data_IF_504112392274
#
_entry.id   IF_504112392274
#
_cell.length_a   1.000
_cell.length_b   1.000
_cell.length_c   1.000
_cell.angle_alpha   90.00
_cell.angle_beta   90.00
_cell.angle_gamma   90.00
#
_symmetry.space_group_name_H-M   'P 1'
#
loop_
_entity.id
_entity.type
_entity.pdbx_description
1 polymer ?
#
# COMPACT_ATOMS: atom_id res chain seq x y z
N UNK A 1 13.08 23.18 6.27
CA UNK A 1 11.18 21.96 6.80
C UNK A 1 12.01 20.70 7.11
N UNK A 2 10.98 20.52 7.92
CA UNK A 2 11.41 19.34 8.61
C UNK A 2 10.87 18.33 7.72
N UNK A 3 12.06 16.91 7.78
CA UNK A 3 11.86 16.08 6.88
C UNK A 3 11.68 14.85 7.41
N UNK A 4 11.19 13.89 7.53
CA UNK A 4 11.00 12.23 7.93
C UNK A 4 11.82 11.66 6.79
N UNK A 5 13.09 11.08 7.76
CA UNK A 5 14.17 10.27 6.70
C UNK A 5 13.68 9.28 7.34
N UNK A 6 13.78 7.91 6.29
CA UNK A 6 13.62 6.70 6.83
C UNK A 6 15.01 6.13 6.15
N UNK A 7 15.93 5.57 6.97
CA UNK A 7 17.37 4.92 6.22
C UNK A 7 16.89 3.31 5.77
N UNK A 8 18.05 2.92 5.02
CA UNK A 8 17.47 1.93 3.94
C UNK A 8 17.17 0.48 5.01
N UNK A 9 18.14 0.26 6.10
CA UNK A 9 17.57 -0.75 7.21
C UNK A 9 16.80 -0.82 8.15
N UNK A 10 16.21 0.71 8.40
CA UNK A 10 14.45 0.93 9.04
C UNK A 10 13.65 0.39 8.06
N UNK A 11 13.78 0.97 7.03
CA UNK A 11 12.72 0.50 5.80
C UNK A 11 12.59 -1.48 5.92
N UNK A 12 13.71 -1.93 5.89
CA UNK A 12 13.51 -2.86 5.31
C UNK A 12 13.27 -3.66 6.61
N UNK A 13 13.55 -2.91 7.67
CA UNK A 13 12.85 -3.83 9.41
C UNK A 13 11.30 -3.87 8.79
N UNK A 14 11.00 -2.59 9.10
CA UNK A 14 9.42 -1.81 8.72
C UNK A 14 9.02 -2.46 7.95
N UNK A 15 9.43 -3.28 6.81
CA UNK A 15 8.70 -4.14 5.70
C UNK A 15 8.40 -5.64 6.03
N UNK A 16 9.69 -6.05 6.99
CA UNK A 16 9.53 -7.59 7.35
C UNK A 16 8.51 -7.70 8.63
N UNK A 17 8.40 -6.13 9.26
CA UNK A 17 7.60 -6.29 10.75
C UNK A 17 6.04 -6.51 9.97
N UNK A 18 5.56 -5.71 8.81
CA UNK A 18 4.52 -5.46 7.90
C UNK A 18 4.29 -6.54 7.57
N UNK A 19 5.27 -7.15 7.14
CA UNK A 19 4.82 -8.87 6.51
C UNK A 19 4.78 -9.94 7.45
N UNK A 20 5.38 -9.78 8.16
CA UNK A 20 5.15 -10.65 9.82
C UNK A 20 3.38 -10.35 10.14
N UNK A 21 3.02 -9.25 10.52
CA UNK A 21 1.86 -8.97 10.70
C UNK A 21 0.59 -9.48 9.49
N UNK A 22 0.86 -8.87 8.05
CA UNK A 22 0.19 -9.87 7.09
C UNK A 22 0.00 -10.76 6.86
N UNK A 23 0.66 -12.14 7.35
CA UNK A 23 0.84 -12.92 7.03
C UNK A 23 0.56 -14.21 8.29
N UNK A 24 0.31 -13.17 9.59
CA UNK A 24 -0.38 -13.87 10.72
C UNK A 24 -1.96 -13.41 10.44
N UNK A 25 -2.32 -12.95 9.69
CA UNK A 25 -3.48 -12.35 9.06
C UNK A 25 -3.84 -13.31 7.98
N UNK A 26 -3.29 -14.11 7.21
CA UNK A 26 -3.49 -15.26 6.23
C UNK A 26 -3.29 -14.46 4.94
N UNK A 27 -2.54 -13.27 5.14
CA UNK A 27 -2.07 -12.81 3.70
C UNK A 27 -0.53 -13.78 3.15
N UNK A 28 -0.94 -14.01 2.05
CA UNK A 28 0.49 -14.93 1.62
C UNK A 28 0.53 -15.45 0.10
N UNK A 29 1.12 -16.18 -0.85
CA UNK A 29 1.07 -16.42 -2.17
C UNK A 29 -0.45 -16.62 -2.82
N UNK A 30 -0.57 -15.68 -3.23
CA UNK A 30 -2.17 -15.65 -4.43
C UNK A 30 -3.21 -14.53 -3.60
N UNK A 31 -2.33 -14.46 -2.81
CA UNK A 31 -3.52 -13.01 -1.95
C UNK A 31 -3.11 -11.62 -2.82
N UNK A 32 -4.62 -11.01 -2.97
CA UNK A 32 -4.50 -10.12 -3.98
C UNK A 32 -4.35 -8.82 -2.63
N UNK A 33 -3.85 -8.08 -2.59
CA UNK A 33 -4.16 -6.64 -1.56
C UNK A 33 -3.80 -5.59 -2.04
N UNK A 34 -4.50 -4.62 -2.06
CA UNK A 34 -4.89 -3.21 -2.51
C UNK A 34 -4.65 -2.33 -1.67
N UNK A 35 -3.76 -0.95 -2.64
CA UNK A 35 -2.74 -0.14 -1.66
C UNK A 35 -3.84 1.09 -2.50
N UNK A 36 -4.42 1.30 -1.38
CA UNK A 36 -5.53 2.73 -1.74
C UNK A 36 -4.88 3.59 -0.70
N UNK A 37 -3.10 4.52 -1.18
CA UNK A 37 -2.43 5.27 -0.63
C UNK A 37 -1.86 6.48 -1.73
N UNK A 38 -1.50 7.60 -0.99
CA UNK A 38 -0.96 8.36 -1.53
C UNK A 38 1.07 7.93 -1.92
N UNK A 39 1.17 8.29 -2.41
CA UNK A 39 2.85 7.99 -2.40
C UNK A 39 3.38 8.60 -0.86
N UNK A 40 4.20 7.60 -0.45
CA UNK A 40 4.50 7.99 1.31
C UNK A 40 5.49 6.69 1.59
N UNK A 41 6.03 6.68 2.36
CA UNK A 41 6.97 5.70 2.99
C UNK A 41 5.87 4.13 2.92
N UNK A 42 4.65 4.44 4.25
CA UNK A 42 3.48 3.44 4.47
C UNK A 42 3.49 2.68 2.71
N UNK A 43 3.24 3.62 1.74
CA UNK A 43 3.09 2.49 0.32
C UNK A 43 4.48 1.86 -0.23
N UNK A 44 5.36 2.05 0.20
CA UNK A 44 6.90 1.53 -0.17
C UNK A 44 7.33 0.05 0.72
N UNK A 45 6.21 0.64 2.09
CA UNK A 45 6.44 -0.46 2.99
C UNK A 45 5.41 -1.78 3.12
N UNK A 46 4.74 -1.26 3.00
CA UNK A 46 3.15 -2.48 2.15
C UNK A 46 3.33 -3.24 0.93
N UNK A 47 3.82 -2.14 -0.05
CA UNK A 47 4.31 -3.05 -1.42
C UNK A 47 5.22 -3.80 -1.00
N UNK A 48 6.06 -3.61 -0.63
CA UNK A 48 7.36 -4.25 -0.46
C UNK A 48 7.09 -5.78 0.40
N UNK A 49 6.03 -5.70 1.37
CA UNK A 49 5.77 -6.27 2.51
C UNK A 49 5.14 -7.88 1.78
N UNK A 50 3.79 -6.83 1.05
CA UNK A 50 3.09 -7.96 0.18
C UNK A 50 3.97 -9.12 -0.99
N UNK A 51 4.62 -8.10 -1.53
CA UNK A 51 5.53 -9.15 -2.27
C UNK A 51 6.53 -10.01 -1.78
N UNK A 52 7.30 -9.39 -0.48
CA UNK A 52 7.82 -10.90 0.50
C UNK A 52 7.16 -11.80 0.63
N UNK A 53 5.57 -11.72 0.78
CA UNK A 53 4.37 -13.04 0.99
C UNK A 53 4.48 -13.87 -0.42
N UNK A 54 4.45 -12.96 -1.21
CA UNK A 54 4.08 -13.34 -2.58
C UNK A 54 2.93 -13.28 -3.17
N UNK A 55 2.40 -12.12 -2.29
CA UNK A 55 0.77 -11.80 -3.13
C UNK A 55 1.20 -10.79 -3.92
N UNK A 56 0.11 -10.65 -4.64
CA UNK A 56 -0.39 -9.72 -5.86
C UNK A 56 -0.47 -8.13 -5.07
N UNK A 57 0.21 -7.31 -5.56
CA UNK A 57 -0.10 -5.85 -5.22
C UNK A 57 -1.45 -5.26 -6.18
N UNK A 58 -2.23 -4.55 -5.54
CA UNK A 58 -3.33 -3.85 -6.49
C UNK A 58 -3.13 -2.41 -5.99
N UNK A 59 -2.72 -1.54 -7.28
CA UNK A 59 -2.39 -0.41 -7.22
C UNK A 59 -3.93 0.37 -7.75
N UNK A 60 -4.80 1.11 -6.40
CA UNK A 60 -5.73 2.10 -6.48
C UNK A 60 -5.32 3.60 -6.27
N UNK A 61 -6.08 4.35 -7.16
CA UNK A 61 -6.01 5.57 -7.43
C UNK A 61 -6.64 6.31 -6.12
N UNK A 62 -5.91 6.77 -5.33
CA UNK A 62 -6.63 7.71 -4.05
C UNK A 62 -8.06 9.02 -4.73
N UNK A 63 -8.03 9.27 -5.90
CA UNK A 63 -9.01 10.02 -6.61
C UNK A 63 -10.04 9.22 -7.14
N UNK A 64 -9.88 7.76 -7.00
CA UNK A 64 -11.00 6.90 -7.66
C UNK A 64 -12.63 7.06 -6.69
N UNK A 65 -13.93 7.10 -7.66
CA UNK A 65 -15.08 7.18 -6.91
C UNK A 65 -15.50 6.19 -6.10
N UNK A 66 -16.01 5.50 -5.23
CA UNK A 66 -16.62 4.33 -4.66
C UNK A 66 -17.00 2.79 -5.53
N UNK A 67 -17.56 3.34 -7.06
CA UNK A 67 -17.75 2.78 -8.29
C UNK A 67 -16.59 2.27 -8.65
N UNK A 68 -15.88 3.20 -8.96
CA UNK A 68 -14.60 2.76 -9.53
C UNK A 68 -13.62 2.17 -9.14
N UNK A 69 -13.87 1.91 -7.54
CA UNK A 69 -12.82 1.00 -6.86
C UNK A 69 -14.16 -0.21 -6.71
N UNK A 70 -15.68 -0.07 -6.35
CA UNK A 70 -16.05 -1.50 -6.34
C UNK A 70 -15.62 -2.08 -7.83
N UNK A 71 -16.00 -1.79 -9.16
CA UNK A 71 -15.55 -2.20 -10.18
C UNK A 71 -14.23 -3.26 -10.38
N UNK A 72 -13.19 -1.99 -9.69
CA UNK A 72 -11.62 -2.64 -9.85
C UNK A 72 -11.26 -3.72 -8.79
N UNK A 73 -11.87 -3.65 -7.40
CA UNK A 73 -11.90 -4.77 -6.57
C UNK A 73 -12.33 -6.31 -7.15
N UNK A 74 -14.21 -6.26 -7.84
CA UNK A 74 -14.30 -7.20 -8.26
C UNK A 74 -13.40 -8.05 -9.21
N UNK A 75 -13.28 -7.03 -10.28
CA UNK A 75 -12.15 -7.91 -11.39
C UNK A 75 -10.78 -7.91 -10.88
N UNK A 76 -10.04 -7.05 -9.59
CA UNK A 76 -8.99 -7.76 -9.66
C UNK A 76 -9.17 -8.89 -8.26
N UNK A 77 -10.15 -9.05 -7.97
CA UNK A 77 -10.79 -10.21 -6.76
C UNK A 77 -9.90 -9.53 -5.29
N UNK A 78 -10.07 -8.44 -5.16
CA UNK A 78 -8.79 -7.92 -3.88
C UNK A 78 -9.60 -7.95 -2.64
N UNK A 79 -9.04 -8.91 -1.74
CA UNK A 79 -9.28 -9.51 -0.81
C UNK A 79 -8.93 -8.35 0.40
N UNK A 80 -8.01 -7.67 0.62
CA UNK A 80 -7.71 -6.56 1.85
C UNK A 80 -7.03 -5.09 0.93
N UNK A 81 -7.62 -4.23 1.60
CA UNK A 81 -7.35 -3.01 1.07
C UNK A 81 -6.35 -1.93 2.10
N UNK A 82 -5.37 -1.55 1.94
CA UNK A 82 -4.43 -0.89 2.98
C UNK A 82 -4.88 0.66 2.32
N UNK A 83 -5.12 1.33 3.32
CA UNK A 83 -5.77 2.76 3.53
C UNK A 83 -5.14 3.79 4.51
N UNK A 84 -5.36 5.00 4.85
CA UNK A 84 -4.79 5.94 5.96
C UNK A 84 -6.31 6.24 6.80
N UNK A 85 -5.96 6.91 7.37
CA UNK A 85 -7.41 7.66 8.22
C UNK A 85 -7.54 9.00 7.55
N UNK A 86 -7.13 9.39 6.26
CA UNK A 86 -7.71 10.27 6.22
C UNK A 86 -9.14 9.61 6.06
N UNK A 87 -10.19 10.95 6.23
CA UNK A 87 -11.85 10.63 5.99
C UNK A 87 -12.00 10.87 4.41
N UNK A 88 -11.16 11.52 3.64
CA UNK A 88 -11.67 11.67 2.14
C UNK A 88 -11.16 10.08 2.12
N UNK A 89 -10.34 9.22 1.84
CA UNK A 89 -9.54 7.88 1.93
C UNK A 89 -10.44 6.59 2.40
N UNK A 90 -10.64 7.31 4.03
CA UNK A 90 -11.15 5.93 4.62
C UNK A 90 -12.98 5.34 4.69
N UNK A 91 -13.75 7.19 4.43
CA UNK A 91 -15.10 7.01 4.34
C UNK A 91 -15.29 6.15 2.98
N UNK A 92 -14.28 6.28 1.78
CA UNK A 92 -14.86 5.13 0.44
C UNK A 92 -14.40 3.72 1.14
N UNK A 93 -13.46 3.68 1.93
CA UNK A 93 -13.13 2.16 2.42
C UNK A 93 -14.08 1.85 2.90
N UNK A 94 -14.81 2.43 4.00
CA UNK A 94 -16.39 2.23 4.80
C UNK A 94 -17.39 2.11 4.10
N UNK A 95 -17.60 2.84 3.23
CA UNK A 95 -18.67 2.36 2.53
C UNK A 95 -18.29 1.00 1.07
N UNK A 96 -17.38 0.34 0.94
CA UNK A 96 -16.70 -0.42 0.28
C UNK A 96 -17.06 -1.86 1.47
N UNK A 97 -16.60 -1.73 2.68
CA UNK A 97 -16.68 -2.61 3.87
C UNK A 97 -18.50 -2.70 4.16
N UNK A 98 -18.95 -2.20 4.00
CA UNK A 98 -20.58 -1.80 4.69
C UNK A 98 -21.30 -2.54 2.80
N UNK A 99 -21.27 -1.92 2.08
CA UNK A 99 -21.57 -3.05 0.93
C UNK A 99 -21.06 -4.33 0.81
N UNK A 100 -20.20 -4.66 1.49
CA UNK A 100 -19.59 -6.41 1.18
C UNK A 100 -18.72 -6.50 0.21
N UNK A 101 -18.80 -5.78 -0.51
CA UNK A 101 -17.51 -5.51 -1.78
C UNK A 101 -16.00 -5.73 -1.68
N UNK A 102 -15.78 -5.67 -0.27
CA UNK A 102 -14.30 -5.46 -0.16
C UNK A 102 -14.25 -6.47 1.70
N UNK A 103 -13.60 -7.48 1.80
CA UNK A 103 -14.45 -8.02 3.13
C UNK A 103 -13.29 -7.23 4.57
N UNK A 104 -12.17 -6.75 4.52
CA UNK A 104 -11.69 -6.61 4.90
C UNK A 104 -10.59 -5.40 4.74
N UNK A 105 -9.35 -4.30 5.32
CA UNK A 105 -8.96 -3.31 5.38
C UNK A 105 -7.70 -2.93 6.89
N UNK A 106 -6.75 -2.68 6.06
CA UNK A 106 -5.80 -2.12 6.73
C UNK A 106 -5.65 -0.63 7.10
N UNK A 107 -5.89 -0.19 8.26
CA UNK A 107 -5.93 1.51 8.13
C UNK A 107 -4.56 2.21 9.08
N UNK A 108 -3.87 3.03 8.06
CA UNK A 108 -2.68 3.22 8.48
C UNK A 108 -3.03 4.94 8.98
N UNK A 109 -1.73 5.15 9.95
CA UNK A 109 -2.12 6.53 10.83
C UNK A 109 -1.37 7.46 9.79
N UNK A 110 -2.12 8.44 9.28
CA UNK A 110 -1.75 9.41 8.26
C UNK A 110 -0.58 10.71 9.54
N UNK A 111 -1.06 10.88 10.74
CA UNK A 111 -0.37 11.97 11.65
C UNK A 111 1.03 11.11 11.64
N UNK A 112 1.24 9.77 11.98
CA UNK A 112 2.50 8.65 11.78
C UNK A 112 3.58 9.33 10.60
N UNK A 113 2.95 9.79 9.66
CA UNK A 113 3.58 10.07 8.62
C UNK A 113 4.66 11.16 8.73
N UNK A 114 4.18 12.11 9.59
CA UNK A 114 4.42 13.58 9.76
C UNK A 114 5.97 13.69 10.96
N UNK A 115 6.31 14.81 10.83
CA UNK A 115 7.28 14.68 11.95
C UNK A 115 6.47 15.28 13.28
N UNK A 116 7.23 14.76 14.31
CA UNK A 116 6.29 14.54 15.97
C UNK A 116 5.67 16.27 16.48
N UNK A 117 6.12 17.47 15.86
CA UNK A 117 5.55 18.62 15.92
C UNK A 117 4.59 19.05 14.70
N UNK A 118 4.94 18.48 13.62
CA UNK A 118 3.96 18.48 12.61
C UNK A 118 2.62 17.31 13.32
N UNK A 119 2.68 16.30 13.21
CA UNK A 119 1.79 15.55 13.60
C UNK A 119 0.89 16.07 14.42
N UNK A 120 1.22 16.22 15.83
CA UNK A 120 0.68 17.00 17.04
C UNK A 120 -0.32 18.36 16.51
N UNK A 121 0.50 19.32 15.65
CA UNK A 121 -0.66 19.96 15.40
C UNK A 121 -1.36 20.09 14.01
N UNK A 122 -1.17 18.92 13.34
CA UNK A 122 -2.46 18.35 12.39
C UNK A 122 -3.10 17.64 13.60
N UNK A 123 -2.87 17.34 14.59
CA UNK A 123 -4.22 16.54 15.37
C UNK A 123 -5.07 17.93 15.74
N UNK A 124 -4.30 18.70 16.16
CA UNK A 124 -4.94 19.86 16.91
C UNK A 124 -5.52 20.93 15.46
N UNK A 125 -5.11 21.38 14.79
CA UNK A 125 -6.01 22.17 13.85
C UNK A 125 -6.70 21.42 12.40
N UNK A 126 -6.09 20.16 12.45
CA UNK A 126 -7.09 19.25 11.05
C UNK A 126 -7.44 18.25 11.53
N UNK A 127 -7.52 18.20 12.39
CA UNK A 127 -8.17 16.75 13.33
C UNK A 127 -9.62 16.61 12.83
N UNK A 128 -10.04 17.11 12.09
CA UNK A 128 -11.86 16.82 11.49
C UNK A 128 -11.32 15.49 10.08
N UNK A 129 -9.68 16.30 9.49
CA UNK A 129 -9.71 15.41 7.87
C UNK A 129 -9.37 14.39 8.86
N UNK A 130 -9.36 13.87 10.00
CA UNK A 130 -9.04 12.21 10.23
C UNK A 130 -10.68 11.62 10.59
N UNK A 131 -10.53 10.38 9.99
CA UNK A 131 -11.49 9.80 10.37
C UNK A 131 -11.33 9.00 11.79
N UNK A 132 -12.26 8.24 12.52
CA UNK A 132 -11.89 7.65 13.57
C UNK A 132 -12.52 6.20 13.56
N UNK A 133 -11.67 5.49 12.80
CA UNK A 133 -11.56 4.06 12.15
C UNK A 133 -12.09 3.34 13.43
N UNK A 134 -12.00 3.04 14.79
CA UNK A 134 -11.84 2.67 15.89
C UNK A 134 -13.80 2.75 16.17
N UNK A 135 -14.38 4.32 15.73
CA UNK A 135 -15.81 4.04 16.33
C UNK A 135 -16.73 3.59 15.06
N UNK A 136 -16.17 3.20 13.80
CA UNK A 136 -16.96 2.92 12.85
C UNK A 136 -17.86 1.75 12.64
N UNK A 137 -18.83 1.78 12.38
CA UNK A 137 -19.55 0.46 12.36
C UNK A 137 -19.35 -0.94 11.86
N UNK A 138 -17.68 -0.68 10.91
CA UNK A 138 -17.05 -1.61 10.32
C UNK A 138 -16.12 -1.78 11.32
N UNK A 139 -15.40 -1.71 12.00
CA UNK A 139 -14.02 -1.35 12.83
C UNK A 139 -13.93 -2.79 13.10
N UNK A 140 -14.99 -4.08 12.96
CA UNK A 140 -14.61 -5.53 13.12
C UNK A 140 -14.19 -6.24 12.10
N UNK A 141 -13.69 -5.14 11.02
CA UNK A 141 -13.32 -5.80 9.79
C UNK A 141 -12.02 -4.86 9.95
N UNK A 142 -11.68 -4.06 10.41
CA UNK A 142 -10.51 -3.29 10.62
C UNK A 142 -9.22 -3.47 11.47
N UNK A 143 -8.09 -3.78 10.49
CA UNK A 143 -6.84 -3.87 11.38
C UNK A 143 -5.91 -2.60 10.97
N UNK A 144 -5.07 -2.71 11.89
CA UNK A 144 -4.27 -1.22 12.42
C UNK A 144 -2.78 -1.51 12.29
N UNK A 145 -2.22 -0.42 11.54
CA UNK A 145 -0.99 -0.40 11.17
C UNK A 145 0.32 -1.28 12.63
N UNK A 146 -0.66 -0.40 13.84
CA UNK A 146 0.87 -0.31 14.89
C UNK A 146 0.32 -1.71 15.07
N UNK A 147 -0.89 -2.70 15.38
CA UNK A 147 -0.96 -3.93 15.81
C UNK A 147 -0.23 -4.86 14.94
N UNK A 148 -0.13 -4.23 13.36
CA UNK A 148 0.84 -5.24 12.37
C UNK A 148 2.05 -5.27 12.71
N UNK A 149 2.62 -4.06 12.57
CA UNK A 149 4.09 -3.94 12.95
C UNK A 149 4.54 -3.93 14.51
N UNK A 150 3.67 -4.22 15.55
CA UNK A 150 3.94 -4.59 16.69
C UNK A 150 4.53 -6.12 16.88
N UNK A 151 5.60 -6.86 16.00
CA UNK A 151 6.53 -7.98 16.21
C UNK A 151 8.01 -7.49 16.09
N UNK A 152 8.74 -8.44 16.10
CA UNK A 152 9.81 -8.63 15.71
C UNK A 152 10.71 -8.40 14.32
N UNK A 153 9.16 -9.17 13.67
CA UNK A 153 9.69 -9.31 11.67
C UNK A 153 10.47 -10.20 11.29
N UNK A 154 10.08 -11.79 11.75
CA UNK A 154 9.88 -12.95 11.78
C UNK A 154 8.72 -13.72 10.79
N UNK A 155 9.00 -14.02 9.75
CA UNK A 155 7.92 -14.41 8.63
C UNK A 155 8.01 -15.67 8.19
N UNK A 156 7.41 -16.05 7.37
CA UNK A 156 8.31 -17.31 6.16
C UNK A 156 7.99 -16.99 4.88
N UNK A 157 9.26 -16.06 4.25
CA UNK A 157 8.94 -16.18 2.70
C UNK A 157 8.48 -16.92 1.72
N UNK A 158 7.60 -16.62 1.05
CA UNK A 158 6.87 -17.19 -0.17
C UNK A 158 7.98 -17.47 -0.91
N UNK A 159 8.33 -18.80 -1.94
CA UNK A 159 8.64 -19.41 -2.44
C UNK A 159 8.04 -18.93 -3.87
N UNK A 160 8.79 -18.15 -4.56
CA UNK A 160 8.54 -17.07 -6.14
C UNK A 160 8.50 -17.41 -7.18
N UNK A 161 7.91 -17.66 -7.95
CA UNK A 161 8.36 -18.04 -9.57
C UNK A 161 8.29 -16.53 -9.75
N UNK A 162 9.38 -16.24 -9.98
CA UNK A 162 9.87 -14.67 -10.62
C UNK A 162 9.27 -14.34 -11.94
N UNK A 163 9.49 -15.57 -12.51
CA UNK A 163 8.37 -15.11 -14.70
C UNK A 163 6.95 -15.44 -14.56
N UNK A 164 6.24 -16.16 -13.84
CA UNK A 164 4.93 -16.73 -13.56
C UNK A 164 3.91 -16.20 -12.41
N UNK A 165 4.54 -15.76 -11.35
CA UNK A 165 3.74 -15.21 -10.12
C UNK A 165 3.96 -13.89 -10.60
N UNK A 166 2.50 -12.92 -10.55
CA UNK A 166 2.05 -11.65 -10.66
C UNK A 166 2.31 -11.08 -9.17
N UNK A 167 3.21 -10.28 -9.40
CA UNK A 167 3.46 -9.32 -8.37
C UNK A 167 2.98 -7.92 -8.61
N UNK A 168 2.19 -7.21 -9.84
CA UNK A 168 1.35 -6.20 -9.29
C UNK A 168 0.07 -6.74 -10.56
N UNK A 169 -0.95 -5.77 -9.99
CA UNK A 169 -1.87 -5.29 -11.08
C UNK A 169 -2.33 -4.08 -11.22
N UNK A 170 -1.25 -3.29 -12.21
CA UNK A 170 -1.32 -1.95 -12.50
C UNK A 170 -2.94 -1.80 -13.73
N UNK A 171 -3.51 -1.15 -12.80
CA UNK A 171 -4.47 -0.86 -13.75
C UNK A 171 -4.52 0.54 -14.49
N UNK A 172 -4.66 0.99 -15.36
CA UNK A 172 -4.46 1.71 -16.66
C UNK A 172 -6.14 2.51 -17.22
N UNK A 173 -5.94 4.11 -17.33
CA UNK A 173 -7.67 4.52 -17.58
C UNK A 173 -7.55 4.32 -18.90
N UNK A 174 -8.20 3.42 -19.90
CA UNK A 174 -8.38 2.74 -21.18
C UNK A 174 -8.72 4.32 -21.54
N UNK A 175 -8.31 4.60 -22.83
CA UNK A 175 -9.21 5.80 -23.75
C UNK A 175 -10.04 5.28 -24.22
N UNK A 176 -10.54 4.14 -24.01
CA UNK A 176 -12.03 3.84 -24.68
C UNK A 176 -12.86 2.51 -23.57
N UNK A 177 -12.73 3.16 -22.43
CA UNK A 177 -14.07 2.43 -21.49
C UNK A 177 -13.61 1.63 -20.04
N UNK A 178 -13.73 0.39 -19.68
CA UNK A 178 -13.31 0.45 -18.55
C UNK A 178 -12.21 -0.08 -18.43
N UNK A 179 -10.97 0.25 -17.61
CA UNK A 179 -10.03 0.15 -16.96
C UNK A 179 -9.67 -1.44 -16.54
N UNK A 180 -8.15 -1.83 -17.02
CA UNK A 180 -8.03 -2.98 -17.63
C UNK A 180 -6.79 -3.17 -16.23
N UNK A 181 -6.80 -3.91 -15.67
CA UNK A 181 -5.36 -4.65 -15.21
C UNK A 181 -4.20 -5.47 -15.50
N UNK A 182 -3.21 -4.79 -16.04
CA UNK A 182 -1.94 -5.03 -16.54
C UNK A 182 -1.14 -6.21 -15.84
N UNK A 183 -1.24 -7.41 -16.15
CA UNK A 183 -0.34 -8.15 -15.10
C UNK A 183 0.52 -8.33 -15.20
N UNK A 184 1.72 -7.56 -13.97
CA UNK A 184 3.52 -8.32 -14.21
C UNK A 184 3.87 -8.28 -13.45
N UNK A 185 4.40 -9.31 -13.68
CA UNK A 185 5.24 -10.34 -12.91
C UNK A 185 6.23 -9.83 -12.44
N UNK A 186 7.33 -10.92 -11.45
CA UNK A 186 8.35 -10.03 -10.46
C UNK A 186 9.39 -9.93 -11.71
N UNK A 187 9.43 -10.91 -12.40
CA UNK A 187 10.23 -10.31 -13.33
C UNK A 187 10.21 -9.09 -14.52
N UNK A 188 8.90 -8.78 -14.99
CA UNK A 188 9.14 -7.75 -15.41
C UNK A 188 8.86 -6.35 -14.62
N UNK A 189 8.98 -6.56 -13.36
CA UNK A 189 9.42 -5.02 -12.75
C UNK A 189 11.22 -5.07 -12.47
N UNK A 190 11.35 -6.53 -12.40
CA UNK A 190 13.01 -6.33 -12.16
C UNK A 190 13.57 -5.95 -13.42
N UNK A 191 13.46 -6.33 -14.63
CA UNK A 191 13.95 -6.25 -15.76
C UNK A 191 13.67 -4.58 -16.46
N UNK A 192 12.58 -4.09 -16.02
CA UNK A 192 12.07 -2.40 -16.20
C UNK A 192 13.35 -2.12 -14.95
N UNK A 193 13.50 -2.47 -13.69
CA UNK A 193 14.87 -1.41 -13.10
C UNK A 193 15.63 -1.83 -13.81
N UNK A 194 16.38 -2.99 -14.14
CA UNK A 194 17.59 -3.04 -14.72
C UNK A 194 17.82 -2.07 -15.99
N UNK A 195 16.35 -2.05 -17.20
CA UNK A 195 16.24 -0.92 -18.34
C UNK A 195 16.80 0.38 -17.62
N UNK A 196 16.00 0.89 -16.20
CA UNK A 196 15.81 2.18 -16.19
C UNK A 196 17.16 2.01 -15.10
N UNK A 197 17.90 1.75 -14.71
CA UNK A 197 19.13 1.63 -14.33
C UNK A 197 20.77 1.80 -15.24
N UNK A 198 20.51 0.96 -16.38
CA UNK A 198 20.94 1.07 -17.58
C UNK A 198 21.00 2.35 -19.15
N UNK A 199 19.87 2.97 -18.24
CA UNK A 199 19.72 4.59 -19.29
C UNK A 199 20.29 5.73 -18.08
N UNK A 200 20.30 5.64 -17.08
CA UNK A 200 21.24 6.84 -16.10
C UNK A 200 22.23 6.03 -15.46
N UNK A 201 23.34 5.72 -16.24
CA UNK A 201 24.77 5.19 -16.17
C UNK A 201 25.15 5.90 -15.03
N UNK A 202 24.76 7.18 -14.78
CA UNK A 202 25.38 8.27 -13.61
C UNK A 202 24.80 8.30 -12.53
N UNK A 203 23.76 7.12 -12.06
CA UNK A 203 22.87 7.04 -10.36
C UNK A 203 24.00 6.28 -9.92
N UNK A 204 24.66 6.81 -9.08
CA UNK A 204 25.46 5.91 -8.25
C UNK A 204 24.37 5.64 -7.15
N UNK A 205 25.11 4.49 -6.59
CA UNK A 205 24.05 4.05 -5.06
C UNK A 205 24.41 5.10 -4.12
N UNK A 206 23.21 5.25 -3.63
CA UNK A 206 22.85 6.44 -2.34
C UNK A 206 23.27 7.98 -2.83
N UNK A 207 24.01 8.06 -4.16
CA UNK A 207 24.35 9.70 -4.01
C UNK A 207 23.19 10.39 -4.50
N UNK A 208 22.01 10.14 -5.08
CA UNK A 208 21.02 10.65 -6.16
C UNK A 208 19.75 11.05 -4.97
N UNK A 209 19.19 12.19 -5.31
CA UNK A 209 17.47 12.12 -4.88
C UNK A 209 16.81 11.99 -5.80
N UNK A 210 15.57 11.54 -5.99
CA UNK A 210 14.85 11.49 -6.68
C UNK A 210 13.15 12.27 -6.12
N UNK A 211 12.70 13.04 -6.76
CA UNK A 211 11.31 13.29 -6.18
C UNK A 211 10.00 12.40 -6.86
N UNK A 212 9.53 11.84 -6.43
CA UNK A 212 8.10 10.59 -6.43
C UNK A 212 7.06 11.92 -6.69
N UNK A 213 6.93 12.33 -7.64
CA UNK A 213 5.99 12.89 -8.26
C UNK A 213 4.32 12.79 -8.65
N UNK A 214 4.87 11.60 -9.41
CA UNK A 214 3.89 10.84 -10.23
C UNK A 214 3.17 9.77 -9.20
N UNK A 215 1.80 9.53 -9.27
CA UNK A 215 1.36 8.12 -8.38
C UNK A 215 2.17 7.37 -8.84
N UNK A 216 2.14 6.29 -7.60
CA UNK A 216 2.72 4.59 -8.15
C UNK A 216 1.69 3.94 -8.33
#
# INVERSE_FOLDING_TARGET
GDIVTIRAPELGSLVNRMAAGLQRHGIGKGSKVGLLLPNSPTFIICYFAVLKLGGTVVNYNPLYTVEELTHQIKDSETELIITLDLAVLFEKVEQLLQSGVLPRAVVCSFPSLLPATKSILFRMFKGRQLANPAKSPVAHRLLFEADLIANDGQFTPATIDVENDIAVLQYTGGTTGTPKGAMLTHANIYINVLQSAAFAPSLETAQHRVLAILPF
#
